data_IF_729643753323
#
_entry.id   IF_729643753323
#
_cell.length_a   1.000
_cell.length_b   1.000
_cell.length_c   1.000
_cell.angle_alpha   90.00
_cell.angle_beta   90.00
_cell.angle_gamma   90.00
#
_symmetry.space_group_name_H-M   'P 1'
#
loop_
_entity.id
_entity.type
_entity.pdbx_description
1 polymer ?
#
# COMPACT_ATOMS: atom_id res chain seq x y z
N UNK A 1 -22.44 -22.86 -1.26
CA UNK A 1 -21.23 -22.31 -1.82
C UNK A 1 -20.11 -23.18 -0.80
N UNK A 2 -19.17 -23.93 -1.68
CA UNK A 2 -17.57 -24.23 -1.51
C UNK A 2 -17.33 -22.87 -0.91
N UNK A 3 -16.62 -22.41 0.31
CA UNK A 3 -15.68 -21.74 0.48
C UNK A 3 -14.07 -22.16 0.31
N UNK A 4 -14.24 -21.46 -0.99
CA UNK A 4 -12.54 -21.43 -2.02
C UNK A 4 -12.00 -19.86 -1.26
N UNK A 5 -10.49 -21.00 -0.92
CA UNK A 5 -9.66 -20.41 -0.78
C UNK A 5 -9.00 -20.36 -1.20
N UNK A 6 -7.40 -19.32 -0.72
CA UNK A 6 -6.79 -18.98 -1.93
C UNK A 6 -5.85 -20.11 -2.42
N UNK A 7 -5.08 -21.56 -1.94
CA UNK A 7 -4.48 -22.53 -2.44
C UNK A 7 -5.31 -23.03 -3.14
N UNK A 8 -6.95 -23.23 -3.36
CA UNK A 8 -7.60 -23.78 -3.79
C UNK A 8 -7.77 -23.01 -5.37
N UNK A 9 -7.92 -21.72 -4.93
CA UNK A 9 -7.98 -20.89 -6.16
C UNK A 9 -6.37 -21.38 -6.93
N UNK A 10 -5.33 -21.15 -6.24
CA UNK A 10 -3.65 -21.31 -6.89
C UNK A 10 -4.20 -22.81 -7.90
N UNK A 11 -4.58 -23.88 -7.01
CA UNK A 11 -4.59 -24.91 -7.80
C UNK A 11 -5.33 -25.27 -8.49
N UNK A 12 -6.77 -24.62 -9.13
CA UNK A 12 -7.53 -24.31 -9.90
C UNK A 12 -6.73 -24.08 -10.74
N UNK A 13 -5.63 -22.87 -10.60
CA UNK A 13 -5.62 -21.98 -11.71
C UNK A 13 -4.06 -22.73 -12.40
N UNK A 14 -3.75 -23.68 -12.19
CA UNK A 14 -2.27 -24.62 -12.08
C UNK A 14 -1.07 -24.46 -11.54
N UNK A 15 -1.46 -23.77 -10.66
CA UNK A 15 -0.26 -23.51 -9.59
C UNK A 15 0.32 -22.05 -9.78
N UNK A 16 1.79 -21.77 -9.56
CA UNK A 16 2.26 -20.43 -9.97
C UNK A 16 3.23 -20.72 -10.65
N UNK A 17 3.59 -19.84 -11.30
CA UNK A 17 4.39 -19.81 -12.31
C UNK A 17 6.30 -19.75 -12.03
N UNK A 18 6.81 -19.99 -12.63
CA UNK A 18 8.30 -19.44 -12.73
C UNK A 18 8.88 -18.17 -12.03
N UNK A 19 8.25 -17.31 -13.20
CA UNK A 19 8.55 -16.01 -12.86
C UNK A 19 7.74 -15.61 -11.62
N UNK A 20 7.01 -16.05 -11.04
CA UNK A 20 5.47 -15.74 -10.14
C UNK A 20 6.73 -15.17 -8.49
N UNK A 21 6.25 -13.98 -8.24
CA UNK A 21 6.80 -13.42 -6.77
C UNK A 21 5.50 -13.54 -6.03
N UNK A 22 5.63 -15.09 -5.41
CA UNK A 22 4.69 -14.92 -4.61
C UNK A 22 4.34 -14.09 -2.95
N UNK A 23 5.52 -13.76 -2.38
CA UNK A 23 5.65 -12.63 -1.77
C UNK A 23 4.76 -11.26 -1.76
N UNK A 24 4.91 -10.93 -3.07
CA UNK A 24 4.21 -10.16 -3.68
C UNK A 24 2.80 -10.13 -3.56
N UNK A 25 2.20 -11.43 -3.54
CA UNK A 25 0.82 -11.86 -3.68
C UNK A 25 -0.50 -10.80 -3.56
N UNK A 26 -1.34 -10.26 -3.90
CA UNK A 26 -2.55 -9.56 -3.02
C UNK A 26 -3.64 -9.94 -3.39
N UNK A 27 -4.52 -9.86 -2.91
CA UNK A 27 -6.14 -10.01 -3.26
C UNK A 27 -6.81 -8.50 -3.31
N UNK A 28 -7.44 -7.86 -4.66
CA UNK A 28 -8.23 -6.50 -4.83
C UNK A 28 -9.36 -7.19 -4.54
N UNK A 29 -9.82 -7.07 -3.78
CA UNK A 29 -11.41 -7.23 -3.62
C UNK A 29 -12.22 -6.09 -3.57
N UNK A 30 -13.64 -6.11 -3.56
CA UNK A 30 -14.65 -5.01 -4.03
C UNK A 30 -15.10 -4.70 -2.67
N UNK A 31 -15.12 -3.40 -3.03
CA UNK A 31 -16.07 -2.92 -1.62
C UNK A 31 -17.05 -2.94 -1.82
N UNK A 32 -18.19 -3.92 -0.68
CA UNK A 32 -19.92 -3.82 -0.50
C UNK A 32 -20.50 -2.83 -0.07
N UNK A 33 -21.50 -2.52 -0.37
CA UNK A 33 -22.47 -1.09 0.06
C UNK A 33 -21.88 -0.31 1.44
N UNK A 34 -21.82 -1.49 2.77
CA UNK A 34 -21.54 -0.94 3.85
C UNK A 34 -20.54 -0.60 3.96
N UNK A 35 -19.26 -1.11 3.13
CA UNK A 35 -17.89 -0.94 3.02
C UNK A 35 -17.62 0.53 2.84
N UNK A 36 -18.28 0.59 1.27
CA UNK A 36 -18.43 1.59 1.26
C UNK A 36 -18.91 3.22 1.52
N UNK A 37 -20.08 2.78 2.28
CA UNK A 37 -20.88 4.04 3.02
C UNK A 37 -19.52 4.34 4.61
N UNK A 38 -19.32 2.55 5.52
CA UNK A 38 -18.34 3.28 6.02
C UNK A 38 -17.05 4.18 5.60
N UNK A 39 -16.39 3.57 4.21
CA UNK A 39 -15.21 5.00 3.79
C UNK A 39 -15.34 6.04 3.44
N UNK A 40 -16.81 6.37 3.31
CA UNK A 40 -17.47 7.46 2.72
C UNK A 40 -17.94 8.75 3.43
N UNK A 41 -17.99 8.15 5.27
CA UNK A 41 -18.09 8.55 6.66
C UNK A 41 -16.83 9.21 6.93
N UNK A 42 -15.69 8.16 6.81
CA UNK A 42 -14.02 8.18 7.16
C UNK A 42 -13.95 9.42 6.69
N UNK A 43 -14.35 9.45 4.85
CA UNK A 43 -13.56 10.73 4.13
C UNK A 43 -14.53 11.89 4.82
N UNK A 44 -15.71 11.81 5.07
CA UNK A 44 -16.29 12.93 5.39
C UNK A 44 -16.00 13.53 7.01
N UNK A 45 -15.81 12.74 7.82
CA UNK A 45 -15.10 13.22 8.94
C UNK A 45 -14.12 13.76 8.93
N UNK A 46 -12.88 13.06 8.30
CA UNK A 46 -11.74 13.72 7.79
C UNK A 46 -11.57 15.44 6.94
N UNK A 47 -12.59 15.36 6.42
CA UNK A 47 -12.82 16.84 5.96
C UNK A 47 -13.48 17.61 6.49
N UNK A 48 -14.24 17.14 7.49
CA UNK A 48 -14.76 18.38 8.53
C UNK A 48 -13.69 18.77 9.70
N UNK A 49 -12.69 17.85 9.74
CA UNK A 49 -11.81 18.20 10.62
C UNK A 49 -10.32 19.04 9.97
N UNK A 50 -10.53 19.30 8.74
CA UNK A 50 -9.34 20.77 8.25
C UNK A 50 -10.03 21.47 7.24
N UNK A 51 -11.49 21.55 7.51
CA UNK A 51 -12.31 22.93 7.33
C UNK A 51 -12.25 23.54 5.51
N UNK A 52 -11.82 22.35 4.87
CA UNK A 52 -11.94 22.18 3.47
C UNK A 52 -12.90 21.54 2.85
N UNK A 53 -13.58 22.58 2.02
CA UNK A 53 -14.59 22.15 0.61
C UNK A 53 -13.65 21.07 0.28
N UNK A 54 -13.20 20.05 -0.02
CA UNK A 54 -12.77 18.81 -1.37
C UNK A 54 -14.32 18.79 -1.99
N UNK A 55 -14.02 18.85 -3.20
CA UNK A 55 -14.91 18.25 -4.45
C UNK A 55 -15.30 16.88 -4.32
N UNK A 56 -16.72 15.76 -3.98
CA UNK A 56 -17.20 15.57 -4.01
C UNK A 56 -17.18 14.64 -4.78
N UNK A 57 -16.57 14.78 -6.10
CA UNK A 57 -16.21 13.72 -7.05
C UNK A 57 -15.18 12.99 -6.78
N UNK A 58 -14.58 13.66 -6.00
CA UNK A 58 -12.93 13.12 -6.06
C UNK A 58 -13.49 12.02 -5.10
N UNK A 59 -14.58 11.76 -3.88
CA UNK A 59 -14.96 10.55 -3.21
C UNK A 59 -15.91 9.50 -4.08
N UNK A 60 -16.59 10.10 -5.41
CA UNK A 60 -17.15 8.91 -5.97
C UNK A 60 -16.40 8.07 -7.06
N UNK A 61 -14.99 8.73 -7.41
CA UNK A 61 -14.18 7.79 -8.00
C UNK A 61 -13.38 7.41 -7.38
N UNK A 62 -13.49 6.83 -6.09
CA UNK A 62 -13.01 5.87 -5.68
C UNK A 62 -12.98 4.22 -5.99
N UNK A 63 -12.21 4.21 -6.57
CA UNK A 63 -12.23 2.79 -7.07
C UNK A 63 -13.20 1.55 -6.09
N UNK A 64 -14.36 1.18 -6.18
CA UNK A 64 -15.14 0.01 -5.30
C UNK A 64 -14.15 -0.92 -4.43
N UNK A 65 -12.27 -0.65 -5.39
CA UNK A 65 -11.43 -1.77 -4.55
C UNK A 65 -10.55 -1.69 -4.08
N UNK A 66 -10.21 -2.62 -2.74
CA UNK A 66 -9.76 -2.28 -1.53
C UNK A 66 -8.36 -3.68 -2.19
N UNK A 67 -7.07 -2.95 -1.31
CA UNK A 67 -6.06 -4.31 -1.28
C UNK A 67 -5.82 -5.10 0.09
N UNK A 68 -6.22 -6.69 -0.17
CA UNK A 68 -5.86 -7.25 0.67
C UNK A 68 -4.63 -8.00 0.64
N UNK A 69 -3.88 -7.86 1.95
CA UNK A 69 -2.11 -8.35 1.87
C UNK A 69 -2.37 -9.51 2.51
N UNK A 70 -1.90 -10.17 1.77
CA UNK A 70 -1.76 -11.60 1.86
C UNK A 70 -0.62 -12.07 2.11
N UNK A 71 -0.33 -13.44 2.41
CA UNK A 71 1.24 -14.52 2.95
C UNK A 71 0.75 -15.66 2.24
N UNK A 72 0.77 -15.38 0.61
CA UNK A 72 0.84 -16.73 -0.11
C UNK A 72 1.49 -17.78 -0.30
N UNK A 73 2.80 -17.21 0.63
CA UNK A 73 3.80 -18.41 0.68
C UNK A 73 3.49 -19.48 1.64
N UNK A 74 2.87 -18.67 2.89
CA UNK A 74 2.33 -19.32 4.04
C UNK A 74 1.35 -20.00 3.66
N UNK A 75 0.09 -19.49 2.84
CA UNK A 75 -1.37 -20.51 2.72
C UNK A 75 -0.88 -21.65 1.93
N UNK A 76 -0.12 -21.65 1.03
CA UNK A 76 0.40 -22.49 -0.24
C UNK A 76 1.45 -23.89 0.64
N UNK A 77 2.16 -23.27 1.90
CA UNK A 77 2.28 -24.38 2.79
C UNK A 77 2.03 -25.21 3.76
N UNK A 78 1.13 -24.52 4.12
CA UNK A 78 0.01 -24.63 5.25
C UNK A 78 -1.51 -24.18 4.79
N UNK A 79 -2.08 -25.10 3.82
CA UNK A 79 -3.48 -25.24 3.50
C UNK A 79 -4.22 -24.99 4.40
N UNK A 80 -5.34 -24.28 4.44
CA UNK A 80 -6.45 -24.84 5.67
C UNK A 80 -6.01 -23.61 6.82
N UNK A 81 -4.63 -23.61 7.17
CA UNK A 81 -4.33 -22.30 7.59
C UNK A 81 -4.81 -20.68 7.70
N UNK A 82 -4.95 -19.96 9.11
CA UNK A 82 -4.91 -18.55 9.28
C UNK A 82 -4.67 -17.68 7.72
N UNK A 83 -3.41 -18.08 7.22
CA UNK A 83 -3.07 -17.21 6.01
C UNK A 83 -3.76 -17.45 5.10
N UNK A 84 -4.53 -19.12 5.08
CA UNK A 84 -5.19 -19.25 3.91
C UNK A 84 -6.80 -18.63 3.67
N UNK A 85 -6.88 -17.69 3.32
CA UNK A 85 -7.75 -16.94 3.64
C UNK A 85 -8.96 -17.61 2.83
N UNK A 86 -10.08 -17.14 3.53
CA UNK A 86 -11.36 -17.42 2.30
C UNK A 86 -11.53 -16.77 1.04
N UNK A 87 -11.97 -17.01 -0.03
CA UNK A 87 -12.34 -15.50 -1.16
C UNK A 87 -14.00 -15.84 -1.30
N UNK A 88 -13.91 -14.09 -1.63
CA UNK A 88 -15.25 -13.38 -1.92
C UNK A 88 -15.56 -13.78 -2.96
N UNK A 89 -16.99 -13.84 -3.97
CA UNK A 89 -17.22 -13.68 -5.13
C UNK A 89 -17.01 -12.37 -5.45
N UNK A 90 -16.19 -11.89 -6.88
CA UNK A 90 -15.70 -10.54 -7.38
C UNK A 90 -14.21 -10.74 -6.57
N UNK A 91 -13.60 -11.65 -5.82
CA UNK A 91 -12.34 -10.74 -5.26
C UNK A 91 -11.00 -11.22 -6.85
N UNK A 92 -10.16 -10.48 -6.87
CA UNK A 92 -9.09 -11.23 -7.92
C UNK A 92 -7.85 -11.29 -7.17
N UNK A 93 -7.45 -12.19 -7.38
CA UNK A 93 -5.73 -13.05 -6.89
C UNK A 93 -5.54 -12.06 -7.60
N UNK A 94 -3.87 -11.75 -7.82
CA UNK A 94 -3.28 -10.99 -8.08
C UNK A 94 -1.79 -11.58 -7.80
N UNK A 95 -0.86 -12.32 -8.67
CA UNK A 95 0.41 -12.66 -8.27
C UNK A 95 0.69 -11.97 -9.15
N UNK A 96 2.28 -10.97 -8.55
CA UNK A 96 3.20 -10.12 -9.83
C UNK A 96 4.32 -10.96 -10.26
N UNK A 97 5.22 -10.36 -11.35
CA UNK A 97 6.34 -10.74 -11.28
C UNK A 97 6.86 -10.32 -10.74
N UNK A 98 8.22 -11.01 -10.35
CA UNK A 98 9.82 -10.73 -9.93
C UNK A 98 10.16 -9.22 -10.04
N UNK A 99 9.89 -8.43 -9.63
CA UNK A 99 11.20 -6.63 -9.84
C UNK A 99 11.69 -6.96 -8.91
N UNK A 100 12.94 -6.86 -9.28
CA UNK A 100 14.40 -6.45 -8.91
C UNK A 100 14.68 -5.47 -8.17
N UNK A 101 13.75 -4.28 -7.79
CA UNK A 101 14.10 -2.94 -8.19
C UNK A 101 13.15 -2.31 -6.42
N UNK A 102 13.64 -1.54 -6.06
CA UNK A 102 12.91 -0.54 -5.09
C UNK A 102 12.53 0.81 -5.27
N UNK A 103 11.53 1.12 -5.35
CA UNK A 103 11.14 2.34 -5.79
C UNK A 103 10.93 3.63 -4.47
N UNK A 104 11.87 4.68 -4.53
CA UNK A 104 11.67 5.69 -3.50
C UNK A 104 11.10 7.12 -4.11
N UNK A 105 10.36 7.35 -3.04
CA UNK A 105 9.04 8.31 -3.35
C UNK A 105 9.27 9.94 -2.29
N UNK A 106 8.57 10.54 -2.65
CA UNK A 106 8.06 11.79 -1.77
C UNK A 106 9.32 12.77 -1.51
N UNK A 107 9.60 13.23 -0.07
CA UNK A 107 10.47 14.36 -0.10
C UNK A 107 11.83 13.59 0.68
N UNK A 108 12.60 13.32 -0.98
CA UNK A 108 13.81 13.38 -0.86
C UNK A 108 14.85 14.47 -2.41
N UNK A 109 15.54 13.98 -1.91
CA UNK A 109 16.76 15.07 -3.10
C UNK A 109 16.09 14.92 -4.61
N UNK A 110 16.13 13.14 -4.94
CA UNK A 110 16.00 12.78 -6.71
C UNK A 110 14.69 11.80 -6.29
N UNK A 111 13.69 12.06 -6.05
CA UNK A 111 12.32 10.43 -6.15
C UNK A 111 13.35 9.69 -8.12
N UNK A 112 13.27 8.81 -7.87
CA UNK A 112 14.09 7.66 -8.32
C UNK A 112 13.39 5.95 -7.72
N UNK A 113 13.81 4.65 -9.19
CA UNK A 113 14.22 3.71 -8.84
C UNK A 113 15.12 3.24 -8.59
N UNK A 114 15.66 2.17 -8.23
CA UNK A 114 16.97 1.59 -8.00
C UNK A 114 16.98 -0.15 -7.96
N UNK A 115 18.13 -0.52 -8.18
CA UNK A 115 17.79 -2.22 -7.90
C UNK A 115 17.67 -2.77 -6.88
N UNK A 116 17.44 -3.72 -6.42
CA UNK A 116 17.15 -4.10 -5.09
C UNK A 116 18.71 -4.92 -4.51
N UNK A 117 18.99 -4.25 -3.47
CA UNK A 117 20.03 -5.10 -2.87
C UNK A 117 19.55 -5.80 -1.30
N UNK A 118 19.68 -7.27 -1.27
CA UNK A 118 19.53 -7.67 -0.02
C UNK A 118 20.22 -7.37 0.78
N UNK A 119 19.44 -7.53 2.40
CA UNK A 119 20.14 -6.71 3.58
C UNK A 119 20.69 -5.56 3.69
N UNK A 120 20.12 -4.81 2.48
CA UNK A 120 20.51 -3.25 3.07
C UNK A 120 19.01 -2.67 3.86
N UNK A 121 19.56 -1.92 4.85
CA UNK A 121 18.30 -1.02 5.16
C UNK A 121 17.59 0.00 4.56
N UNK A 122 16.20 0.46 4.72
CA UNK A 122 15.31 1.86 4.17
C UNK A 122 16.48 3.18 4.04
N UNK A 123 17.16 2.89 5.07
CA UNK A 123 18.19 4.45 4.65
C UNK A 123 19.21 4.56 3.52
N UNK A 124 19.92 3.09 3.66
CA UNK A 124 20.62 2.82 2.22
C UNK A 124 19.75 3.37 1.08
N UNK A 125 18.88 2.83 0.72
CA UNK A 125 17.97 3.45 -0.20
C UNK A 125 17.73 4.84 -0.37
N UNK A 126 17.28 5.15 0.64
CA UNK A 126 16.68 6.71 0.71
C UNK A 126 18.08 7.50 -0.03
N UNK A 127 19.20 6.91 0.65
CA UNK A 127 20.49 7.76 0.52
C UNK A 127 21.01 7.42 -1.16
N UNK A 128 20.43 6.55 -1.56
CA UNK A 128 20.16 5.80 -3.45
C UNK A 128 19.58 7.25 -4.15
N UNK A 129 18.67 8.15 -3.83
CA UNK A 129 17.74 9.47 -3.69
C UNK A 129 18.59 10.40 -3.39
N UNK A 130 19.89 10.12 -3.29
CA UNK A 130 20.41 12.21 -2.85
C UNK A 130 20.23 11.70 -1.25
N UNK A 131 19.39 11.31 -0.81
CA UNK A 131 19.23 11.33 1.07
C UNK A 131 17.86 12.07 0.99
N UNK A 132 17.13 12.78 2.45
CA UNK A 132 16.03 13.24 2.57
C UNK A 132 16.22 14.74 2.02
N UNK A 133 15.17 15.01 1.71
CA UNK A 133 14.90 16.59 1.43
C UNK A 133 14.79 16.94 2.45
N UNK A 134 14.96 18.79 2.32
CA UNK A 134 14.73 19.83 3.71
C UNK A 134 13.48 19.31 4.79
N UNK A 135 12.24 19.19 3.96
CA UNK A 135 11.17 19.25 4.37
C UNK A 135 10.55 17.64 4.90
N UNK A 136 11.79 16.64 4.38
CA UNK A 136 11.20 15.55 5.21
C UNK A 136 10.96 14.95 6.71
N UNK A 137 9.61 14.16 6.71
CA UNK A 137 9.65 14.03 7.71
C UNK A 137 10.05 12.50 8.08
N UNK A 138 11.30 12.62 8.76
CA UNK A 138 12.39 10.88 8.60
C UNK A 138 11.48 10.28 9.86
N UNK A 139 10.78 10.56 10.92
CA UNK A 139 9.96 9.73 11.84
C UNK A 139 8.93 9.18 11.28
N UNK A 140 8.23 9.18 9.72
CA UNK A 140 6.91 8.75 9.21
C UNK A 140 7.50 8.49 7.64
N UNK A 141 8.45 7.76 7.34
CA UNK A 141 9.01 6.86 6.35
C UNK A 141 8.11 5.61 6.31
N UNK A 142 7.48 5.46 5.54
CA UNK A 142 6.79 4.31 5.13
C UNK A 142 7.50 3.60 4.20
N UNK A 143 7.31 2.08 4.21
CA UNK A 143 7.21 1.18 3.11
C UNK A 143 5.87 0.27 2.93
N UNK A 144 6.23 0.45 1.29
CA UNK A 144 4.65 -0.23 1.11
C UNK A 144 5.19 -1.20 0.34
N UNK A 145 5.21 -2.24 0.65
CA UNK A 145 5.08 -4.19 -0.12
C UNK A 145 4.19 -3.99 -1.52
N UNK A 146 4.92 -4.91 -2.27
CA UNK A 146 3.88 -5.23 -3.29
C UNK A 146 2.79 -6.08 -2.73
N UNK A 147 2.62 -6.87 -1.67
CA UNK A 147 1.59 -7.15 -1.89
C UNK A 147 0.58 -6.20 -1.16
N UNK A 148 0.43 -4.99 -0.75
CA UNK A 148 -0.50 -3.85 -0.43
C UNK A 148 -0.26 -3.20 1.17
N UNK A 149 0.90 -3.93 2.00
CA UNK A 149 1.03 -4.67 3.12
C UNK A 149 1.72 -2.93 3.18
N UNK A 150 1.63 -2.09 4.50
CA UNK A 150 2.47 -0.75 4.54
C UNK A 150 2.75 -0.86 6.06
N UNK A 151 4.41 -0.60 6.27
CA UNK A 151 5.26 -0.72 7.11
C UNK A 151 5.65 0.42 7.38
N UNK A 152 5.26 1.35 8.89
CA UNK A 152 6.50 2.65 9.40
C UNK A 152 8.01 1.85 9.22
N UNK A 153 8.38 2.58 8.89
CA UNK A 153 9.89 2.47 8.04
C UNK A 153 10.59 2.19 9.64
N UNK A 154 11.79 0.98 10.40
CA UNK A 154 12.26 1.15 11.45
C UNK A 154 13.62 0.58 11.19
N UNK A 155 14.75 0.98 11.88
CA UNK A 155 16.11 0.29 11.22
C UNK A 155 16.33 -1.16 10.77
N UNK A 156 15.48 -2.02 11.52
CA UNK A 156 15.00 -3.74 11.48
C UNK A 156 14.15 -4.08 10.64
N UNK A 157 13.60 -2.52 9.32
CA UNK A 157 12.55 -2.99 8.71
C UNK A 157 13.50 -3.81 7.50
N UNK A 158 12.52 -5.00 7.04
CA UNK A 158 13.15 -5.59 6.26
C UNK A 158 12.48 -4.78 4.24
N UNK A 159 13.38 -4.88 3.72
CA UNK A 159 13.17 -4.13 2.06
C UNK A 159 13.01 -5.31 1.60
N UNK A 160 11.98 -5.31 0.65
CA UNK A 160 11.70 -6.22 0.13
C UNK A 160 11.84 -6.14 -1.44
N UNK A 161 11.94 -6.87 -2.86
CA UNK A 161 11.95 -6.28 -4.35
C UNK A 161 10.83 -5.91 -4.42
N UNK A 162 10.35 -5.04 -5.34
CA UNK A 162 9.03 -4.16 -6.00
C UNK A 162 8.53 -3.38 -4.73
N UNK A 163 9.14 -3.13 -3.49
CA UNK A 163 8.49 -2.50 -2.42
C UNK A 163 8.53 -0.90 -2.65
N UNK A 164 7.85 -0.14 -2.09
CA UNK A 164 8.06 1.42 -2.22
C UNK A 164 8.22 2.16 -0.69
N UNK A 165 9.43 2.88 -0.90
CA UNK A 165 9.80 3.50 0.25
C UNK A 165 9.19 5.16 0.18
N UNK A 166 8.20 5.87 0.63
CA UNK A 166 7.78 6.93 1.31
C UNK A 166 8.11 7.47 2.32
N UNK A 167 8.49 8.98 1.72
CA UNK A 167 8.86 9.78 2.71
C UNK A 167 7.84 11.01 2.62
N UNK A 168 7.80 10.93 3.70
CA UNK A 168 6.52 12.37 3.69
C UNK A 168 6.91 13.95 3.70
N UNK A 169 6.23 14.57 3.41
CA UNK A 169 7.26 16.27 3.99
C UNK A 169 6.40 16.51 5.08
N UNK A 170 7.31 17.31 6.40
CA UNK A 170 6.67 18.11 7.71
C UNK A 170 5.86 19.04 6.93
N UNK A 171 4.51 18.85 7.34
CA UNK A 171 3.59 20.10 7.00
C UNK A 171 3.23 20.87 7.91
N UNK A 172 3.35 22.20 7.85
CA UNK A 172 3.08 23.29 8.96
C UNK A 172 1.74 23.59 9.16
N UNK A 173 0.74 22.88 8.65
CA UNK A 173 -0.36 23.20 8.95
C UNK A 173 -1.33 22.02 8.25
N UNK A 174 -2.70 21.55 8.63
CA UNK A 174 -3.47 20.70 7.98
C UNK A 174 -3.82 20.79 6.82
N UNK A 175 -3.81 22.16 6.57
CA UNK A 175 -4.51 22.35 5.04
C UNK A 175 -3.57 22.02 4.24
N UNK A 176 -2.76 22.44 4.07
CA UNK A 176 -1.57 21.77 3.17
C UNK A 176 -1.47 20.04 2.87
N UNK A 177 -1.95 19.08 3.51
CA UNK A 177 -1.70 17.93 3.23
C UNK A 177 -2.40 17.67 1.94
N UNK A 178 -3.31 17.82 2.14
CA UNK A 178 -4.29 17.47 0.86
C UNK A 178 -4.33 18.08 -0.65
N UNK A 179 -4.16 19.20 -0.31
CA UNK A 179 -3.11 20.00 -1.52
C UNK A 179 -2.35 19.21 -2.43
N UNK A 180 -1.58 19.08 -1.52
CA UNK A 180 -0.05 17.89 -1.94
C UNK A 180 -0.45 16.65 -2.59
N UNK A 181 -1.64 16.28 -2.38
CA UNK A 181 -1.87 14.55 -2.80
C UNK A 181 -2.76 14.51 -3.60
N UNK A 182 -3.14 15.86 -4.43
CA UNK A 182 -3.72 15.60 -5.72
C UNK A 182 -2.67 16.10 -6.86
N UNK A 183 -1.48 16.49 -6.50
CA UNK A 183 -0.53 16.63 -7.74
C UNK A 183 0.27 15.32 -8.04
N UNK A 184 0.06 14.61 -7.21
CA UNK A 184 0.86 13.09 -7.45
C UNK A 184 -0.18 12.40 -7.85
N UNK A 185 -0.08 11.97 -9.34
CA UNK A 185 -0.82 11.30 -10.13
C UNK A 185 -1.54 10.04 -9.61
N UNK A 186 -2.70 9.54 -10.10
CA UNK A 186 -3.67 8.23 -9.16
C UNK A 186 -3.13 6.97 -9.14
N UNK A 187 -1.93 6.93 -8.79
CA UNK A 187 -1.10 5.66 -7.93
C UNK A 187 -1.95 5.31 -6.65
N UNK A 188 -1.95 4.48 -6.09
CA UNK A 188 -2.20 3.89 -5.05
C UNK A 188 -1.66 3.87 -3.59
N UNK A 189 -0.33 4.96 -4.16
CA UNK A 189 0.37 5.75 -2.93
C UNK A 189 -1.09 7.06 -2.16
N UNK A 190 -1.69 6.98 -2.99
CA UNK A 190 -2.33 8.47 -2.95
C UNK A 190 -3.35 7.94 -1.44
N UNK A 191 -4.01 7.34 -2.12
CA UNK A 191 -4.96 6.41 -1.28
C UNK A 191 -4.40 5.75 0.23
N UNK A 192 -3.10 5.40 0.32
CA UNK A 192 -2.53 4.86 1.48
C UNK A 192 -1.86 5.93 2.11
N UNK A 193 -1.44 7.62 1.80
CA UNK A 193 -1.07 8.55 2.64
C UNK A 193 -2.49 8.82 3.10
N UNK A 194 -4.35 9.09 2.06
CA UNK A 194 -5.11 9.40 2.89
C UNK A 194 -4.88 8.33 4.09
N UNK A 195 -4.96 7.42 4.06
CA UNK A 195 -5.71 6.41 5.01
C UNK A 195 -4.44 6.75 6.25
N UNK A 196 -3.30 6.67 6.13
CA UNK A 196 -2.25 7.37 7.07
C UNK A 196 -2.25 8.36 7.42
N UNK A 197 -2.65 9.30 7.12
CA UNK A 197 -3.09 10.51 7.89
C UNK A 197 -4.75 10.51 8.45
N UNK A 198 -5.42 9.63 8.23
CA UNK A 198 -6.57 9.38 8.72
C UNK A 198 -6.50 8.84 10.54
N UNK A 199 -5.76 7.63 10.08
CA UNK A 199 -5.36 7.12 11.25
C UNK A 199 -3.84 7.59 12.32
N UNK A 200 -3.52 8.92 12.28
CA UNK A 200 -2.66 9.70 12.85
C UNK A 200 -3.73 11.06 13.20
N UNK A 201 -4.97 11.41 13.04
CA UNK A 201 -5.63 12.00 13.35
C UNK A 201 -6.27 11.19 14.36
N UNK A 202 -6.81 10.47 14.31
CA UNK A 202 -7.60 9.48 15.86
C UNK A 202 -6.64 8.94 17.18
N UNK A 203 -5.40 9.40 16.61
CA UNK A 203 -4.54 9.53 18.06
C UNK A 203 -4.18 10.98 18.69
#
# INVERSE_FOLDING_TARGET
MKNTRLSDAINAAGGVTAEAYIKGARVERLLNADEKFRVQNLIKMAMQQTGQGLDTTMVTRTDSIYYVGINLDKALENPGSDYDIILREGDRLVVPEYNGTVKINGNVMYPNTVAYSPGKPYKWYVNQAGGFGNRAKKSRTYILYQNGTVSKAKSNSTIEPGCEIIVPTKTTTATQTIANIGAIGTSMATLLTLLVSVMNLVK
#
